data_IF_379076784079
#
_entry.id   IF_379076784079
#
_cell.length_a   1.000
_cell.length_b   1.000
_cell.length_c   1.000
_cell.angle_alpha   90.00
_cell.angle_beta   90.00
_cell.angle_gamma   90.00
#
_symmetry.space_group_name_H-M   'P 1'
#
loop_
_entity.id
_entity.type
_entity.pdbx_description
1 polymer ?
#
# COMPACT_ATOMS: atom_id res chain seq x y z
N UNK A 1 0.53 11.42 -6.62
CA UNK A 1 -0.90 12.09 -5.98
C UNK A 1 0.37 13.10 -5.22
N UNK A 2 -0.68 14.37 -5.40
CA UNK A 2 -0.05 15.67 -5.27
C UNK A 2 -1.10 16.07 -4.44
N UNK A 3 -0.78 16.82 -2.89
CA UNK A 3 -1.64 17.71 -1.93
C UNK A 3 -1.21 19.39 -2.19
N UNK A 4 -1.97 19.81 -2.08
CA UNK A 4 -1.22 21.77 -1.85
C UNK A 4 -1.14 21.48 -0.68
N UNK A 5 0.43 22.20 -0.07
CA UNK A 5 0.92 22.58 0.73
C UNK A 5 0.70 24.17 1.13
N UNK A 6 0.42 25.13 0.09
CA UNK A 6 0.47 26.39 0.85
C UNK A 6 -0.22 27.12 0.00
N UNK A 7 -1.49 27.14 0.02
CA UNK A 7 -2.56 27.98 -0.85
C UNK A 7 -2.34 29.69 -0.46
N UNK A 8 -3.00 30.29 -2.35
CA UNK A 8 -2.56 31.81 -2.34
C UNK A 8 -3.66 32.56 -1.27
N UNK A 9 -3.89 33.44 -0.93
CA UNK A 9 -4.32 34.38 -0.37
C UNK A 9 -5.53 34.52 -1.58
N UNK A 10 -7.29 34.19 -1.06
CA UNK A 10 -7.84 34.21 -1.68
C UNK A 10 -8.33 35.75 -3.00
N UNK A 11 -8.56 35.64 -3.71
CA UNK A 11 -8.57 36.86 -4.92
C UNK A 11 -10.03 37.56 -4.37
N UNK A 12 -10.66 38.60 -5.04
CA UNK A 12 -11.79 39.30 -4.75
C UNK A 12 -13.03 38.45 -5.14
N UNK A 13 -12.68 37.04 -6.11
CA UNK A 13 -13.65 36.72 -6.46
C UNK A 13 -13.82 35.15 -5.37
N UNK A 14 -13.06 35.32 -4.25
CA UNK A 14 -12.79 33.94 -3.29
C UNK A 14 -12.10 32.86 -3.85
N UNK A 15 -11.41 33.01 -5.19
CA UNK A 15 -10.56 31.89 -5.85
C UNK A 15 -9.16 31.83 -5.10
N UNK A 16 -8.57 30.54 -4.79
CA UNK A 16 -7.28 30.13 -4.48
C UNK A 16 -6.34 29.38 -5.33
N UNK A 17 -5.36 29.67 -5.83
CA UNK A 17 -4.47 28.80 -6.38
C UNK A 17 -3.56 28.20 -5.38
N UNK A 18 -2.61 26.82 -5.74
CA UNK A 18 -1.96 26.42 -4.89
C UNK A 18 -0.40 27.03 -5.41
N UNK A 19 0.00 27.45 -4.63
CA UNK A 19 1.72 27.87 -4.45
C UNK A 19 2.53 27.02 -4.82
N UNK A 20 2.50 26.04 -3.65
CA UNK A 20 3.58 24.93 -3.62
C UNK A 20 3.17 23.40 -3.30
N UNK A 21 3.15 22.60 -4.09
CA UNK A 21 2.77 21.27 -4.34
C UNK A 21 3.19 20.48 -3.53
N UNK A 22 2.97 19.58 -2.47
CA UNK A 22 3.78 18.86 -2.06
C UNK A 22 3.32 16.95 -2.46
N UNK A 23 4.23 16.15 -3.05
CA UNK A 23 3.48 14.95 -3.34
C UNK A 23 3.40 14.22 -2.00
N UNK A 24 2.48 13.28 -2.42
CA UNK A 24 2.22 12.52 -1.20
C UNK A 24 2.81 11.33 -1.44
N UNK A 25 3.95 11.38 -0.02
CA UNK A 25 4.56 10.64 0.75
C UNK A 25 3.47 9.27 0.73
N UNK A 26 3.89 7.98 0.06
CA UNK A 26 3.55 7.25 0.98
C UNK A 26 3.45 6.91 2.50
N UNK A 27 2.77 6.89 3.54
CA UNK A 27 2.72 6.29 4.47
C UNK A 27 3.67 5.04 5.07
N UNK A 28 3.62 4.27 4.03
CA UNK A 28 4.28 2.63 3.88
C UNK A 28 5.71 3.16 3.29
N UNK A 29 6.53 2.73 3.90
CA UNK A 29 8.15 3.08 3.98
C UNK A 29 8.39 2.04 2.26
N UNK A 30 9.38 2.62 1.39
CA UNK A 30 9.44 1.94 0.39
C UNK A 30 9.44 0.69 0.49
N UNK A 31 9.15 -0.37 0.00
CA UNK A 31 9.30 -1.97 0.58
C UNK A 31 10.46 -2.35 -0.95
N UNK A 32 11.83 -2.89 0.06
CA UNK A 32 12.68 -3.05 -1.38
C UNK A 32 12.30 -4.75 -1.61
N UNK A 33 12.87 -4.68 -2.89
CA UNK A 33 12.82 -6.38 -3.64
C UNK A 33 12.76 -7.36 -2.68
N UNK A 34 13.85 -7.46 -2.07
CA UNK A 34 14.30 -8.53 -0.93
C UNK A 34 13.50 -8.71 -0.14
N UNK A 35 12.53 -7.62 0.39
CA UNK A 35 11.55 -7.63 1.44
C UNK A 35 10.33 -8.20 0.85
N UNK A 36 9.67 -7.73 -0.06
CA UNK A 36 8.49 -8.54 -0.87
C UNK A 36 8.98 -9.69 -0.95
N UNK A 37 9.49 -10.73 -1.42
CA UNK A 37 10.15 -11.46 -1.68
C UNK A 37 9.52 -12.60 -0.51
N UNK A 38 10.77 -12.15 0.91
CA UNK A 38 10.82 -12.79 2.02
C UNK A 38 9.21 -12.49 2.74
N UNK A 39 8.25 -11.53 2.49
CA UNK A 39 6.39 -11.46 2.78
C UNK A 39 5.61 -12.34 1.97
N UNK A 40 6.17 -12.47 1.00
CA UNK A 40 5.11 -13.34 -0.30
C UNK A 40 5.42 -14.66 0.39
N UNK A 41 6.82 -15.18 0.77
CA UNK A 41 7.22 -16.64 0.43
C UNK A 41 6.36 -16.89 2.28
N UNK A 42 6.42 -15.99 3.02
CA UNK A 42 5.52 -16.28 4.14
C UNK A 42 4.15 -16.52 3.86
N UNK A 43 3.78 -15.44 3.34
CA UNK A 43 2.11 -16.08 2.62
C UNK A 43 1.73 -17.25 1.95
N UNK A 44 2.47 -17.66 1.03
CA UNK A 44 2.85 -18.42 0.50
C UNK A 44 3.04 -19.61 1.16
N UNK A 45 3.71 -20.11 1.70
CA UNK A 45 3.81 -21.11 3.44
C UNK A 45 2.98 -21.20 4.08
N UNK A 46 1.86 -20.19 4.55
CA UNK A 46 1.17 -20.17 5.21
C UNK A 46 -0.06 -20.91 4.55
N UNK A 47 -0.67 -20.61 2.89
CA UNK A 47 -1.77 -21.26 2.21
C UNK A 47 -1.30 -22.15 1.93
N UNK A 48 0.07 -22.50 1.69
CA UNK A 48 0.55 -24.12 1.57
C UNK A 48 0.31 -25.36 2.27
N UNK A 49 0.46 -24.59 3.68
CA UNK A 49 0.37 -25.25 4.77
C UNK A 49 -1.29 -26.11 5.26
N UNK A 50 -2.07 -24.70 4.77
CA UNK A 50 -3.68 -24.79 5.13
C UNK A 50 -4.61 -25.75 3.79
N UNK A 51 -3.52 -25.41 2.82
CA UNK A 51 -4.03 -26.51 1.65
C UNK A 51 -3.53 -27.84 1.74
N UNK A 52 -2.53 -28.06 2.46
CA UNK A 52 -1.68 -29.60 2.20
C UNK A 52 -3.10 -30.45 3.18
N UNK A 53 -3.13 -29.45 4.71
CA UNK A 53 -3.43 -29.96 5.70
C UNK A 53 -5.28 -30.20 5.08
N UNK A 54 -5.68 -29.46 4.22
CA UNK A 54 -6.99 -29.29 3.79
C UNK A 54 -7.41 -30.87 2.85
N UNK A 55 -6.11 -31.11 2.03
CA UNK A 55 -6.40 -32.00 0.98
C UNK A 55 -6.28 -33.51 1.60
N UNK A 56 -5.24 -33.11 2.71
CA UNK A 56 -5.16 -34.59 3.72
C UNK A 56 -6.01 -35.22 4.14
N UNK A 57 -7.06 -33.93 5.10
CA UNK A 57 -8.19 -34.31 5.39
C UNK A 57 -9.27 -34.99 4.28
N UNK A 58 -9.09 -34.69 2.93
CA UNK A 58 -10.03 -34.97 2.46
C UNK A 58 -10.03 -36.18 1.51
N UNK A 59 -8.78 -36.64 1.38
CA UNK A 59 -8.14 -37.64 1.32
C UNK A 59 -8.81 -39.41 2.36
N UNK A 60 -8.70 -38.47 3.75
CA UNK A 60 -8.60 -39.48 4.81
C UNK A 60 -10.37 -39.61 5.05
N UNK A 61 -11.24 -38.82 3.89
CA UNK A 61 -12.51 -39.26 4.12
C UNK A 61 -12.93 -39.33 3.53
#
# INVERSE_FOLDING_TARGET
MHVCKTLSQPNESGLQTCLEWQEIKSFLPDLTVQQANELLIAIVGCLAVVFIVKQVISLLK
#
